data_IF_816578537510
#
_entry.id   IF_816578537510
#
_cell.length_a   1.000
_cell.length_b   1.000
_cell.length_c   1.000
_cell.angle_alpha   90.00
_cell.angle_beta   90.00
_cell.angle_gamma   90.00
#
_symmetry.space_group_name_H-M   'P 1'
#
loop_
_entity.id
_entity.type
_entity.pdbx_description
1 polymer ?
#
# COMPACT_ATOMS: atom_id res chain seq x y z
N UNK A 1 -21.02 -27.17 7.35
CA UNK A 1 -20.70 -26.50 8.39
C UNK A 1 -19.17 -27.37 9.57
N UNK A 2 -18.99 -28.70 8.78
CA UNK A 2 -17.41 -29.08 8.87
C UNK A 2 -16.20 -28.88 7.68
N UNK A 3 -16.47 -28.05 6.88
CA UNK A 3 -15.56 -27.55 5.94
C UNK A 3 -14.97 -26.19 6.94
N UNK A 4 -16.00 -25.40 7.47
CA UNK A 4 -15.59 -24.15 7.76
C UNK A 4 -14.74 -24.01 9.35
N UNK A 5 -14.79 -25.29 10.02
CA UNK A 5 -13.93 -25.72 11.14
C UNK A 5 -12.57 -25.95 10.75
N UNK A 6 -12.31 -26.48 9.91
CA UNK A 6 -10.70 -27.08 9.36
C UNK A 6 -10.07 -25.53 8.74
N UNK A 7 -10.98 -24.37 8.46
CA UNK A 7 -10.36 -23.20 7.82
C UNK A 7 -9.53 -22.64 9.08
N UNK A 8 -10.59 -22.09 10.08
CA UNK A 8 -10.11 -21.83 11.62
C UNK A 8 -8.96 -22.63 12.12
N UNK A 9 -8.94 -23.80 12.33
CA UNK A 9 -7.86 -24.45 12.37
C UNK A 9 -6.68 -24.06 11.60
N UNK A 10 -6.64 -23.78 10.68
CA UNK A 10 -5.09 -23.30 9.28
C UNK A 10 -4.78 -22.11 10.23
N UNK A 11 -5.76 -21.24 10.12
CA UNK A 11 -5.87 -19.79 10.60
C UNK A 11 -5.26 -19.56 12.27
N UNK A 12 -5.44 -20.71 12.60
CA UNK A 12 -4.61 -20.68 14.39
C UNK A 12 -3.52 -21.39 14.65
N UNK A 13 -2.95 -21.74 13.07
CA UNK A 13 -1.56 -22.62 13.48
C UNK A 13 -0.55 -21.31 13.31
N UNK A 14 -1.04 -20.43 12.57
CA UNK A 14 -0.17 -19.46 11.75
C UNK A 14 -0.27 -18.11 13.04
N UNK A 15 -1.04 -18.37 14.22
CA UNK A 15 -0.91 -17.76 15.09
C UNK A 15 0.11 -17.91 16.46
N UNK A 16 0.91 -18.55 16.55
CA UNK A 16 1.79 -19.02 17.44
C UNK A 16 3.02 -17.82 16.72
N UNK A 17 2.89 -17.22 16.63
CA UNK A 17 3.66 -15.66 16.33
C UNK A 17 4.76 -15.15 17.49
N UNK A 18 5.60 -15.60 17.02
CA UNK A 18 6.72 -14.96 18.30
C UNK A 18 6.22 -13.19 19.51
N UNK A 19 7.41 -13.07 19.72
CA UNK A 19 6.59 -11.48 20.83
C UNK A 19 7.16 -10.10 19.39
N UNK A 20 7.82 -10.90 18.71
CA UNK A 20 7.78 -10.25 17.30
C UNK A 20 6.73 -9.58 16.44
N UNK A 21 6.17 -10.67 15.90
CA UNK A 21 5.22 -10.48 15.00
C UNK A 21 3.76 -9.56 15.79
N UNK A 22 3.67 -9.35 17.58
CA UNK A 22 3.62 -8.78 17.94
C UNK A 22 3.50 -7.13 17.70
N UNK A 23 5.00 -7.16 18.07
CA UNK A 23 6.01 -5.45 17.94
C UNK A 23 5.36 -5.06 16.52
N UNK A 24 5.58 -5.96 14.73
CA UNK A 24 5.63 -5.41 14.02
C UNK A 24 4.15 -4.90 13.87
N UNK A 25 3.36 -5.80 14.18
CA UNK A 25 1.64 -5.45 14.05
C UNK A 25 1.47 -4.54 15.00
N UNK A 26 1.95 -3.68 15.63
CA UNK A 26 1.46 -2.82 16.94
C UNK A 26 2.04 -1.48 15.82
N UNK A 27 3.38 -1.71 15.35
CA UNK A 27 3.66 -0.77 14.23
C UNK A 27 2.96 -0.25 13.66
N UNK A 28 2.40 -0.98 12.73
CA UNK A 28 1.38 -1.10 11.64
C UNK A 28 0.47 -0.63 11.97
N UNK A 29 -0.58 -0.85 12.83
CA UNK A 29 -1.61 -0.80 13.18
C UNK A 29 -1.57 0.75 14.10
N UNK A 30 -0.35 1.23 14.64
CA UNK A 30 -0.26 2.76 14.85
C UNK A 30 0.05 3.63 14.03
N UNK A 31 0.95 2.93 12.43
CA UNK A 31 1.30 3.78 11.59
C UNK A 31 -0.29 3.65 10.65
N UNK A 32 -0.93 3.01 10.81
CA UNK A 32 -2.48 3.10 10.00
C UNK A 32 -3.00 4.58 10.82
N UNK A 33 -3.59 4.41 11.92
CA UNK A 33 -4.17 5.23 12.72
C UNK A 33 -3.05 6.90 12.95
N UNK A 34 -1.95 7.37 12.52
CA UNK A 34 -1.46 8.40 12.66
C UNK A 34 -1.39 9.14 11.56
N UNK A 35 -0.70 7.84 10.04
CA UNK A 35 -0.30 8.65 9.16
C UNK A 35 -1.23 9.69 8.18
N UNK A 36 -0.66 10.49 7.69
CA UNK A 36 -1.50 11.21 7.24
C UNK A 36 -2.06 11.19 6.04
N UNK A 37 -1.50 10.89 5.07
CA UNK A 37 -1.33 10.00 3.73
C UNK A 37 -2.93 9.56 3.76
N UNK A 38 -2.79 8.83 4.61
CA UNK A 38 -4.00 7.69 4.49
C UNK A 38 -5.03 8.87 5.21
N UNK A 39 -5.19 9.64 6.36
CA UNK A 39 -6.11 10.57 6.48
C UNK A 39 -6.80 11.78 5.66
N UNK A 40 -6.00 11.71 4.49
CA UNK A 40 -6.27 12.69 3.59
C UNK A 40 -6.81 11.85 2.15
N UNK A 41 -6.27 10.90 2.22
CA UNK A 41 -6.97 9.89 1.47
C UNK A 41 -8.51 9.49 1.66
N UNK A 42 -8.77 9.57 3.06
CA UNK A 42 -10.00 9.32 3.45
C UNK A 42 -11.13 10.15 3.00
N UNK A 43 -11.17 11.42 3.51
CA UNK A 43 -11.18 12.79 3.20
C UNK A 43 -11.55 13.44 1.37
N UNK A 44 -10.32 13.18 1.03
CA UNK A 44 -10.34 13.02 -0.84
C UNK A 44 -12.11 11.46 -0.88
N UNK A 45 -11.45 10.44 -0.73
CA UNK A 45 -12.63 9.42 -0.97
C UNK A 45 -14.20 9.78 -0.54
N UNK A 46 -14.47 10.26 0.72
CA UNK A 46 -15.55 11.23 1.11
C UNK A 46 -16.24 11.90 0.21
N UNK A 47 -15.18 12.87 -0.29
CA UNK A 47 -15.65 14.06 -1.21
C UNK A 47 -15.91 13.70 -2.91
N UNK A 48 -15.19 12.38 -3.48
CA UNK A 48 -15.69 12.24 -4.49
C UNK A 48 -16.71 11.44 -4.85
N UNK A 49 -16.99 10.68 -3.20
CA UNK A 49 -18.73 9.40 -3.06
C UNK A 49 -19.69 10.48 -2.83
N UNK A 50 -18.86 11.74 -2.52
CA UNK A 50 -20.36 12.86 -2.17
C UNK A 50 -20.53 13.83 -3.49
N UNK A 51 -19.10 13.79 -4.50
CA UNK A 51 -19.51 14.63 -5.90
C UNK A 51 -20.18 13.35 -6.63
N UNK A 52 -19.91 12.40 -6.55
CA UNK A 52 -20.97 11.06 -7.75
C UNK A 52 -21.80 10.79 -7.28
N UNK A 53 -22.86 11.78 -5.87
CA UNK A 53 -24.13 12.28 -5.73
C UNK A 53 -24.57 13.36 -6.03
N UNK A 54 -23.89 14.11 -6.63
CA UNK A 54 -24.84 15.80 -7.24
C UNK A 54 -25.41 15.22 -8.71
N UNK A 55 -24.92 14.56 -9.59
CA UNK A 55 -25.47 13.76 -10.69
C UNK A 55 -26.45 12.76 -10.82
N UNK A 56 -26.86 12.49 -9.41
CA UNK A 56 -28.37 11.59 -9.31
C UNK A 56 -29.78 12.07 -8.65
N UNK A 57 -29.36 13.67 -8.37
CA UNK A 57 -30.48 14.14 -8.50
C UNK A 57 -31.57 14.76 -9.91
N UNK A 58 -32.70 15.10 -9.51
CA UNK A 58 -33.20 15.48 -10.35
C UNK A 58 -32.48 17.39 -10.77
N UNK A 59 -32.50 17.52 -11.94
CA UNK A 59 -32.38 19.38 -12.12
C UNK A 59 -33.23 20.15 -11.39
N UNK A 60 -32.79 21.27 -10.72
CA UNK A 60 -33.45 21.72 -10.06
C UNK A 60 -35.02 22.75 -10.75
N UNK A 61 -36.35 22.85 -10.23
CA UNK A 61 -36.67 23.75 -10.89
C UNK A 61 -35.91 25.01 -11.14
N UNK A 62 -37.02 25.81 -12.55
CA UNK A 62 -36.36 26.65 -13.08
C UNK A 62 -38.00 28.30 -13.03
N UNK A 63 -37.79 28.89 -12.04
CA UNK A 63 -38.17 30.50 -11.97
C UNK A 63 -38.10 31.22 -13.16
N UNK A 64 -39.12 31.49 -13.34
CA UNK A 64 -38.73 32.66 -14.39
C UNK A 64 -39.55 33.67 -14.75
N UNK A 65 -39.83 34.88 -14.66
CA UNK A 65 -40.02 36.15 -14.57
C UNK A 65 -40.28 36.67 -15.98
N UNK A 66 -41.26 36.83 -16.30
CA UNK A 66 -41.30 37.43 -17.81
C UNK A 66 -42.34 39.24 -17.72
N UNK A 67 -41.97 39.95 -18.18
CA UNK A 67 -42.04 41.29 -18.42
C UNK A 67 -41.81 41.62 -19.84
N UNK A 68 -43.14 42.03 -20.35
CA UNK A 68 -43.26 42.07 -21.61
C UNK A 68 -43.84 43.74 -21.82
N UNK A 69 -43.43 44.59 -22.76
CA UNK A 69 -43.74 46.30 -22.72
C UNK A 69 -43.50 45.56 -24.48
N UNK A 70 -44.66 46.59 -24.87
CA UNK A 70 -44.97 47.04 -26.51
C UNK A 70 -45.65 48.48 -26.59
N UNK A 71 -44.99 49.24 -27.83
CA UNK A 71 -46.07 50.53 -28.24
C UNK A 71 -46.48 50.37 -29.77
N UNK A 72 -47.71 49.45 -29.89
CA UNK A 72 -48.75 50.14 -30.95
C UNK A 72 -49.96 49.79 -30.52
N UNK A 73 -50.56 51.16 -30.45
CA UNK A 73 -51.99 51.41 -30.19
C UNK A 73 -52.85 50.81 -29.32
N UNK A 74 -51.87 50.30 -28.30
CA UNK A 74 -52.29 49.92 -26.78
C UNK A 74 -51.24 49.94 -26.03
N UNK A 75 -50.63 50.15 -25.05
CA UNK A 75 -49.72 50.09 -23.75
C UNK A 75 -49.95 48.47 -23.42
N UNK A 76 -49.58 47.19 -24.35
CA UNK A 76 -49.69 46.40 -23.74
C UNK A 76 -48.29 46.16 -22.59
N UNK A 77 -48.54 46.23 -21.28
CA UNK A 77 -48.05 45.40 -20.02
C UNK A 77 -48.18 44.31 -19.96
N UNK A 78 -47.61 43.28 -20.12
CA UNK A 78 -47.83 41.90 -19.61
C UNK A 78 -46.11 41.41 -18.76
N UNK A 79 -46.95 40.63 -17.49
CA UNK A 79 -46.28 39.93 -16.60
C UNK A 79 -46.24 38.79 -16.51
N UNK A 80 -45.82 37.70 -16.19
CA UNK A 80 -45.44 36.40 -16.25
C UNK A 80 -44.54 36.08 -14.90
N UNK A 81 -45.02 34.94 -14.53
CA UNK A 81 -44.28 34.32 -13.28
C UNK A 81 -44.75 32.66 -13.75
N UNK A 82 -43.74 32.14 -14.26
CA UNK A 82 -43.48 30.44 -14.65
C UNK A 82 -42.61 29.54 -13.60
N UNK A 83 -43.15 28.49 -13.19
CA UNK A 83 -42.58 27.41 -12.77
C UNK A 83 -42.41 26.34 -13.59
N UNK A 84 -41.06 25.86 -13.78
CA UNK A 84 -40.88 24.45 -14.56
C UNK A 84 -40.16 23.57 -14.11
N UNK A 85 -40.60 21.93 -14.09
CA UNK A 85 -39.60 20.92 -13.75
C UNK A 85 -39.63 19.81 -14.55
N UNK A 86 -37.96 19.53 -15.01
CA UNK A 86 -38.01 18.73 -16.19
C UNK A 86 -37.49 17.24 -15.43
N UNK A 87 -37.84 16.41 -16.00
CA UNK A 87 -38.32 14.91 -15.48
C UNK A 87 -37.39 14.16 -16.63
N UNK A 88 -35.70 13.52 -16.00
CA UNK A 88 -35.14 13.14 -16.93
C UNK A 88 -35.35 11.41 -16.25
N UNK A 89 -35.73 10.43 -17.72
CA UNK A 89 -35.98 8.97 -17.03
C UNK A 89 -34.58 8.24 -16.58
N UNK A 90 -33.34 8.83 -16.95
CA UNK A 90 -31.83 8.23 -17.07
C UNK A 90 -31.74 8.32 -15.11
N UNK A 91 -32.47 9.30 -14.56
CA UNK A 91 -32.51 9.99 -13.16
C UNK A 91 -33.31 8.74 -12.34
N UNK A 92 -34.56 9.18 -12.81
CA UNK A 92 -35.85 8.72 -12.21
C UNK A 92 -35.74 7.28 -12.06
N UNK A 93 -35.36 5.87 -13.45
CA UNK A 93 -35.09 4.93 -13.28
C UNK A 93 -33.79 4.00 -12.28
N UNK A 94 -32.93 5.35 -12.24
CA UNK A 94 -32.23 4.71 -11.03
C UNK A 94 -30.71 4.31 -11.92
N UNK A 95 -30.60 4.94 -13.16
CA UNK A 95 -29.70 4.41 -14.13
C UNK A 95 -27.94 5.34 -13.96
N UNK A 96 -28.33 6.45 -13.19
CA UNK A 96 -26.96 7.20 -12.59
C UNK A 96 -26.84 7.04 -11.24
N UNK A 97 -27.78 6.82 -10.39
CA UNK A 97 -27.26 5.69 -9.02
C UNK A 97 -26.59 4.63 -8.83
N UNK A 98 -27.12 3.65 -9.85
CA UNK A 98 -26.18 2.66 -10.19
C UNK A 98 -24.61 2.92 -10.90
N UNK A 99 -24.31 4.03 -11.33
CA UNK A 99 -23.15 3.96 -12.23
C UNK A 99 -22.36 4.59 -11.08
N UNK A 100 -23.03 5.62 -9.86
CA UNK A 100 -22.70 6.06 -9.15
C UNK A 100 -22.38 5.58 -7.68
N UNK A 101 -23.31 4.26 -7.43
CA UNK A 101 -22.56 3.65 -6.63
C UNK A 101 -21.14 2.52 -7.11
N UNK A 102 -21.24 1.98 -8.36
CA UNK A 102 -19.93 1.44 -8.73
C UNK A 102 -19.10 2.76 -8.68
N UNK A 103 -19.03 3.39 -9.00
CA UNK A 103 -17.63 4.73 -8.98
C UNK A 103 -17.56 4.62 -7.13
N UNK A 104 -18.56 4.65 -6.54
CA UNK A 104 -18.40 4.48 -5.27
C UNK A 104 -17.49 2.86 -4.63
N UNK A 105 -17.98 2.12 -5.54
CA UNK A 105 -16.92 1.07 -5.17
C UNK A 105 -15.63 0.71 -5.37
N UNK A 106 -15.21 1.64 -7.15
CA UNK A 106 -13.84 1.67 -7.06
C UNK A 106 -13.10 2.82 -6.50
N UNK A 107 -14.12 3.57 -6.08
CA UNK A 107 -12.96 4.58 -4.87
C UNK A 107 -12.86 3.72 -3.86
N UNK A 108 -13.35 3.30 -3.02
CA UNK A 108 -13.12 1.95 -2.14
C UNK A 108 -12.06 0.82 -1.93
N UNK A 109 -11.92 0.79 -3.70
CA UNK A 109 -10.78 -0.38 -4.12
C UNK A 109 -9.66 0.41 -4.31
N UNK A 110 -9.73 1.83 -4.34
CA UNK A 110 -8.48 2.66 -4.63
C UNK A 110 -8.04 3.04 -3.42
N UNK A 111 -8.48 2.80 -1.99
CA UNK A 111 -8.60 3.57 -1.11
C UNK A 111 -7.81 2.50 -0.65
N UNK A 112 -8.57 0.87 -0.58
CA UNK A 112 -7.67 -0.16 -0.25
C UNK A 112 -6.48 -0.56 -0.61
N UNK A 113 -6.41 -0.14 -1.81
CA UNK A 113 -5.04 -0.51 -2.31
C UNK A 113 -4.09 0.48 -2.11
N UNK A 114 -4.01 1.43 -2.09
CA UNK A 114 -3.25 2.73 -1.47
C UNK A 114 -2.59 2.45 -0.12
N UNK A 115 -4.01 2.24 0.97
CA UNK A 115 -3.29 1.66 2.42
C UNK A 115 -2.71 0.38 2.43
N UNK A 116 -2.64 -0.60 1.63
CA UNK A 116 -2.07 -1.77 1.50
C UNK A 116 -0.59 -1.22 0.78
N UNK A 117 -0.62 -0.43 0.22
CA UNK A 117 0.90 -0.30 -0.34
C UNK A 117 1.53 0.88 0.81
N UNK A 118 0.90 1.06 1.46
CA UNK A 118 1.98 2.42 2.78
C UNK A 118 1.94 0.88 3.65
N UNK A 119 1.14 0.25 4.27
CA UNK A 119 1.26 -0.68 5.32
C UNK A 119 2.79 -1.52 4.62
N UNK A 120 2.38 -2.45 3.38
CA UNK A 120 3.54 -2.98 3.23
C UNK A 120 4.76 -2.15 3.17
N UNK A 121 5.01 -0.53 2.44
CA UNK A 121 6.05 0.14 2.85
C UNK A 121 6.84 0.82 4.55
N UNK A 122 5.41 0.19 5.18
CA UNK A 122 5.92 0.25 6.72
C UNK A 122 6.91 -0.92 7.38
N UNK A 123 6.16 -2.07 6.75
CA UNK A 123 6.52 -3.45 7.17
C UNK A 123 7.80 -3.68 6.53
N UNK A 124 7.93 -3.41 5.41
CA UNK A 124 9.47 -3.23 4.61
C UNK A 124 10.38 -2.78 5.72
N UNK A 125 9.98 -1.23 5.98
CA UNK A 125 11.03 -0.51 6.97
C UNK A 125 11.33 -1.56 8.56
N UNK A 126 9.93 -1.91 9.38
CA UNK A 126 10.34 -2.41 9.81
C UNK A 126 11.12 -3.63 10.22
N UNK A 127 11.37 -4.16 8.74
CA UNK A 127 12.55 -5.74 8.55
C UNK A 127 14.21 -4.92 8.47
N UNK A 128 14.03 -3.51 7.64
CA UNK A 128 15.11 -2.83 7.78
C UNK A 128 15.62 -2.65 9.04
N UNK A 129 14.77 -2.05 10.14
CA UNK A 129 15.27 -1.74 11.26
C UNK A 129 15.42 -2.85 12.04
N UNK A 130 14.44 -4.09 11.97
CA UNK A 130 15.12 -5.29 12.57
C UNK A 130 17.05 -5.60 12.15
N UNK A 131 16.83 -5.51 10.80
CA UNK A 131 18.36 -5.67 10.56
C UNK A 131 19.61 -4.75 10.75
N UNK A 132 19.28 -3.68 11.41
CA UNK A 132 19.93 -2.56 11.76
C UNK A 132 20.28 -2.65 13.21
N UNK A 133 19.01 -3.17 13.66
CA UNK A 133 19.26 -3.18 14.90
C UNK A 133 20.09 -4.58 15.30
N UNK A 134 20.14 -5.43 14.78
CA UNK A 134 21.02 -6.81 14.85
C UNK A 134 22.22 -6.87 14.07
N UNK A 135 22.89 -5.81 13.22
CA UNK A 135 24.10 -5.38 12.97
C UNK A 135 24.85 -4.44 14.23
N UNK A 136 23.93 -3.34 14.67
CA UNK A 136 24.74 -2.64 15.84
C UNK A 136 24.79 -3.07 16.77
N UNK A 137 24.18 -4.84 17.15
CA UNK A 137 24.62 -5.41 18.39
C UNK A 137 25.78 -5.92 17.55
N UNK A 138 25.96 -6.59 16.26
CA UNK A 138 27.12 -7.57 16.33
C UNK A 138 27.92 -6.20 16.02
N UNK A 139 28.15 -5.78 15.89
CA UNK A 139 28.94 -4.67 15.72
C UNK A 139 29.83 -3.71 17.01
N UNK A 140 29.02 -3.82 17.67
CA UNK A 140 28.90 -3.18 19.20
C UNK A 140 29.48 -4.66 20.10
N UNK A 141 29.52 -5.87 20.00
CA UNK A 141 30.25 -6.80 20.05
C UNK A 141 31.70 -6.65 19.77
N UNK A 142 31.51 -6.76 18.35
CA UNK A 142 33.28 -6.44 17.65
C UNK A 142 34.05 -5.01 17.64
N UNK A 143 33.22 -4.31 18.41
CA UNK A 143 34.13 -3.22 18.83
C UNK A 143 35.11 -3.07 20.16
N UNK A 144 33.95 -3.91 21.35
CA UNK A 144 34.00 -4.18 22.44
C UNK A 144 35.46 -4.98 22.59
N UNK A 145 35.98 -6.46 21.10
CA UNK A 145 36.91 -6.68 21.50
C UNK A 145 37.88 -6.07 20.86
N UNK A 146 38.03 -5.64 19.83
CA UNK A 146 39.06 -4.82 19.28
C UNK A 146 39.22 -3.71 20.26
N UNK A 147 38.76 -3.04 21.35
CA UNK A 147 38.83 -2.22 21.93
C UNK A 147 39.74 -3.34 23.38
N UNK A 148 39.46 -4.67 23.67
CA UNK A 148 39.80 -5.45 24.86
C UNK A 148 41.65 -5.87 24.09
N UNK A 149 41.37 -6.06 22.60
CA UNK A 149 42.64 -6.20 22.24
C UNK A 149 43.76 -4.91 21.86
N UNK A 150 43.29 -3.83 21.44
CA UNK A 150 44.49 -2.57 21.89
C UNK A 150 44.44 -1.97 23.05
N UNK A 151 43.84 -2.48 24.13
CA UNK A 151 44.26 -2.37 25.66
C UNK A 151 45.51 -3.34 25.99
N UNK A 152 45.12 -5.07 25.51
CA UNK A 152 46.16 -5.90 25.74
C UNK A 152 47.35 -5.51 24.87
N UNK A 153 47.37 -5.20 23.76
CA UNK A 153 48.58 -5.18 22.42
C UNK A 153 49.37 -3.73 22.88
N UNK A 154 48.44 -2.83 24.40
CA UNK A 154 49.47 -1.35 24.32
C UNK A 154 50.11 -1.95 25.60
N UNK A 155 49.63 -2.96 26.46
CA UNK A 155 50.39 -3.15 27.65
C UNK A 155 51.98 -4.14 27.15
N UNK A 156 51.98 -4.81 26.63
CA UNK A 156 52.62 -5.87 25.77
C UNK A 156 53.42 -5.27 25.30
N UNK A 157 52.89 -3.93 24.19
CA UNK A 157 54.35 -3.16 23.35
C UNK A 157 54.70 -2.23 24.43
N UNK A 158 54.60 -1.92 25.63
CA UNK A 158 55.35 -0.82 26.88
C UNK A 158 55.79 -1.82 27.47
N UNK A 159 55.75 -3.02 27.51
CA UNK A 159 56.37 -4.29 28.45
C UNK A 159 57.98 -4.40 27.17
N UNK A 160 57.89 -4.32 26.08
CA UNK A 160 58.43 -4.82 24.87
C UNK A 160 58.46 -5.69 24.46
N UNK A 161 57.03 -6.51 24.29
CA UNK A 161 56.94 -7.87 24.32
C UNK A 161 56.19 -8.20 22.66
N UNK A 162 55.95 -6.93 22.55
CA UNK A 162 55.20 -7.14 20.59
C UNK A 162 55.95 -5.60 20.26
N UNK A 163 55.65 -5.87 19.05
CA UNK A 163 56.71 -4.73 17.80
C UNK A 163 55.68 -3.48 17.67
N UNK A 164 55.73 -2.07 17.00
CA UNK A 164 55.16 -1.18 16.90
C UNK A 164 53.88 -1.51 15.94
N UNK A 165 54.68 -2.29 14.82
CA UNK A 165 53.93 -2.82 13.99
C UNK A 165 52.26 -3.39 14.23
N UNK A 166 52.64 -4.55 14.89
CA UNK A 166 51.47 -5.46 15.95
C UNK A 166 50.08 -4.45 16.22
N UNK A 167 50.90 -3.13 17.16
CA UNK A 167 50.23 -2.43 18.03
C UNK A 167 49.82 -1.73 17.14
N UNK A 168 49.98 -1.46 16.17
CA UNK A 168 49.49 -0.13 15.00
C UNK A 168 48.37 -1.13 14.28
N UNK A 169 48.72 -2.90 14.17
CA UNK A 169 47.46 -3.37 13.64
C UNK A 169 46.07 -3.38 14.21
N UNK A 170 46.60 -3.54 15.33
CA UNK A 170 45.05 -3.45 16.59
C UNK A 170 44.72 -2.14 16.85
N UNK A 171 45.24 -0.96 16.58
CA UNK A 171 44.99 0.21 16.60
C UNK A 171 44.03 0.25 15.07
N UNK A 172 44.33 -0.03 14.34
CA UNK A 172 43.61 0.05 13.21
C UNK A 172 42.43 -0.48 12.63
N UNK A 173 42.07 -1.86 13.39
CA UNK A 173 40.70 -3.30 13.51
C UNK A 173 40.32 -2.42 14.11
N UNK A 174 40.81 -1.30 15.11
CA UNK A 174 39.54 -0.84 16.17
C UNK A 174 39.28 0.56 15.66
N UNK A 175 39.85 1.19 14.60
CA UNK A 175 39.57 2.20 14.03
C UNK A 175 38.17 1.94 13.12
N UNK A 176 38.90 0.72 12.53
CA UNK A 176 38.13 0.21 10.87
C UNK A 176 36.55 -0.11 11.82
N UNK A 177 36.36 -1.03 12.96
CA UNK A 177 35.17 -1.24 13.84
C UNK A 177 34.42 -0.51 14.03
N UNK A 178 35.05 0.86 14.70
CA UNK A 178 34.58 2.16 15.14
C UNK A 178 33.72 2.59 14.28
N UNK A 179 34.04 2.81 12.88
CA UNK A 179 33.69 3.32 11.88
C UNK A 179 32.75 2.90 11.17
N UNK A 180 33.16 1.29 10.64
CA UNK A 180 31.84 0.55 10.61
C UNK A 180 30.09 0.64 11.35
N UNK A 181 30.36 0.78 12.84
CA UNK A 181 29.59 0.82 13.61
C UNK A 181 28.55 1.83 13.52
N UNK A 182 29.96 3.38 13.34
CA UNK A 182 29.19 4.45 12.91
C UNK A 182 28.26 4.70 11.72
N UNK A 183 28.40 4.13 10.46
CA UNK A 183 28.04 4.00 9.25
C UNK A 183 26.81 3.16 9.80
N UNK A 184 26.36 2.08 10.17
CA UNK A 184 25.42 1.25 10.53
C UNK A 184 24.12 1.87 11.34
N UNK A 185 24.93 2.89 12.13
CA UNK A 185 23.86 3.54 13.59
C UNK A 185 22.89 4.61 12.65
N UNK A 186 24.29 5.47 11.32
CA UNK A 186 23.73 6.07 10.65
C UNK A 186 22.36 5.32 9.98
N UNK A 187 22.55 4.44 8.95
CA UNK A 187 21.17 3.93 7.99
C UNK A 187 20.66 3.18 9.34
N UNK A 188 20.75 3.26 10.29
CA UNK A 188 19.53 2.75 11.34
C UNK A 188 18.79 3.85 11.68
N UNK A 189 19.14 5.00 12.29
CA UNK A 189 18.76 6.49 11.82
C UNK A 189 17.95 6.85 10.95
N UNK A 190 18.22 6.43 9.82
CA UNK A 190 17.71 7.27 8.78
C UNK A 190 16.14 6.01 8.97
N UNK A 191 16.23 4.59 8.99
CA UNK A 191 15.01 4.10 8.77
C UNK A 191 14.15 4.17 9.68
N UNK A 192 14.24 4.73 11.11
CA UNK A 192 13.68 5.19 12.12
C UNK A 192 12.61 6.43 11.67
N UNK A 193 13.90 7.13 11.20
CA UNK A 193 13.52 8.41 10.72
C UNK A 193 12.49 8.48 9.73
N UNK A 194 12.39 7.43 8.68
CA UNK A 194 11.23 7.12 7.45
C UNK A 194 9.78 6.35 8.27
N UNK A 195 10.25 5.82 9.28
CA UNK A 195 9.18 4.87 9.95
C UNK A 195 8.04 6.24 10.42
N UNK A 196 9.55 7.27 11.39
CA UNK A 196 8.51 8.15 12.81
C UNK A 196 7.68 8.81 11.06
N UNK A 197 7.97 9.24 9.85
CA UNK A 197 7.28 10.03 9.00
C UNK A 197 5.96 9.25 8.70
N UNK A 198 6.03 8.00 8.66
CA UNK A 198 4.92 7.42 8.11
C UNK A 198 3.93 7.29 9.53
N UNK A 199 4.23 7.26 10.31
CA UNK A 199 3.38 7.40 11.68
C UNK A 199 2.82 8.89 12.41
N UNK A 200 3.18 9.91 11.14
CA UNK A 200 2.71 10.97 11.25
C UNK A 200 3.73 11.99 12.06
N UNK A 201 4.61 11.49 12.41
CA UNK A 201 6.00 12.44 13.21
C UNK A 201 5.74 11.77 14.70
N UNK A 202 5.17 11.00 14.52
CA UNK A 202 5.35 10.22 16.33
C UNK A 202 6.48 9.27 16.13
N UNK A 203 7.25 8.89 17.26
CA UNK A 203 8.02 8.26 17.16
C UNK A 203 8.22 7.13 17.62
N UNK A 204 8.37 5.80 16.43
CA UNK A 204 8.52 4.46 16.33
C UNK A 204 9.65 3.99 17.31
N UNK A 205 9.08 3.12 18.05
CA UNK A 205 9.46 1.42 18.96
C UNK A 205 10.02 0.90 18.59
N UNK A 206 11.13 0.35 17.83
CA UNK A 206 11.24 -0.95 17.58
C UNK A 206 12.34 -1.73 18.25
N UNK A 207 12.61 -2.56 19.01
CA UNK A 207 14.12 -3.07 19.73
C UNK A 207 14.29 -4.33 19.50
N UNK A 208 13.26 -4.94 18.43
CA UNK A 208 13.90 -6.44 18.14
C UNK A 208 15.06 -6.59 17.03
N UNK A 209 15.72 -7.25 17.76
CA UNK A 209 17.33 -7.35 16.76
C UNK A 209 16.89 -9.03 16.19
N UNK A 210 16.20 -9.62 16.29
CA UNK A 210 16.41 -10.79 15.38
C UNK A 210 15.29 -11.19 14.15
N UNK A 211 15.34 -11.83 13.21
CA UNK A 211 13.76 -11.86 12.58
C UNK A 211 13.46 -13.37 12.86
N UNK A 212 11.87 -13.61 12.86
CA UNK A 212 11.42 -14.80 13.04
C UNK A 212 11.93 -15.70 12.51
N UNK A 213 11.36 -17.03 12.78
CA UNK A 213 11.28 -18.41 12.59
C UNK A 213 10.34 -18.46 10.92
N UNK A 214 11.88 -19.53 9.95
CA UNK A 214 11.50 -19.70 8.98
C UNK A 214 10.47 -20.64 8.51
N UNK A 215 9.27 -20.17 8.41
CA UNK A 215 8.31 -20.96 7.93
C UNK A 215 8.08 -21.96 6.94
N UNK A 216 7.75 -23.02 6.65
CA UNK A 216 7.33 -23.15 5.21
C UNK A 216 5.84 -22.63 4.68
N UNK A 217 6.29 -22.30 3.10
CA UNK A 217 5.30 -21.83 2.36
C UNK A 217 4.48 -22.99 2.03
N UNK A 218 3.16 -22.78 1.79
CA UNK A 218 1.77 -23.14 1.59
C UNK A 218 2.50 -23.45 -0.13
N UNK A 219 1.61 -24.48 -0.67
CA UNK A 219 1.58 -24.96 -1.90
C UNK A 219 1.29 -23.55 -2.75
N UNK A 220 1.83 -23.13 -4.38
CA UNK A 220 2.00 -22.14 -5.10
C UNK A 220 0.09 -22.13 -5.63
N UNK A 221 -0.83 -23.19 -5.57
CA UNK A 221 -1.91 -23.40 -6.03
C UNK A 221 -2.74 -22.49 -5.35
N UNK A 222 -2.37 -22.72 -4.15
CA UNK A 222 -3.27 -22.57 -2.97
C UNK A 222 -3.15 -21.60 -2.25
N UNK A 223 -1.84 -20.53 -2.59
CA UNK A 223 -1.17 -19.29 -2.21
C UNK A 223 -2.20 -18.28 -3.43
N UNK A 224 -1.99 -18.91 -4.50
CA UNK A 224 -2.21 -18.22 -5.82
C UNK A 224 -3.97 -17.83 -5.92
N UNK A 225 -4.83 -18.72 -5.21
CA UNK A 225 -6.11 -18.67 -5.69
C UNK A 225 -6.27 -17.57 -4.22
N UNK A 226 -5.77 -17.42 -3.17
CA UNK A 226 -5.94 -16.81 -2.15
C UNK A 226 -5.67 -15.01 -2.49
N UNK A 227 -4.44 -15.00 -2.85
CA UNK A 227 -4.19 -14.04 -3.70
C UNK A 227 -4.95 -13.35 -4.47
N UNK A 228 -5.49 -14.42 -5.51
CA UNK A 228 -6.60 -13.64 -6.71
C UNK A 228 -7.57 -13.09 -5.93
N UNK A 229 -7.97 -14.10 -4.95
CA UNK A 229 -9.72 -13.41 -4.61
C UNK A 229 -9.28 -12.25 -4.12
N UNK A 230 -8.28 -11.77 -3.01
CA UNK A 230 -8.05 -10.77 -2.38
C UNK A 230 -7.41 -9.55 -2.73
N UNK A 231 -7.00 -10.15 -4.23
CA UNK A 231 -6.10 -8.67 -4.89
C UNK A 231 -7.02 -7.54 -5.43
N UNK A 232 -7.18 -6.03 -4.71
CA UNK A 232 -7.18 -4.97 -5.64
C UNK A 232 -7.58 -4.57 -6.45
N UNK A 233 -6.48 -4.67 -7.22
CA UNK A 233 -5.87 -4.67 -8.63
C UNK A 233 -7.19 -5.33 -9.63
N UNK A 234 -7.37 -6.43 -9.55
CA UNK A 234 -7.81 -7.47 -9.96
C UNK A 234 -9.50 -7.19 -8.93
N UNK A 235 -10.01 -6.82 -8.71
CA UNK A 235 -11.08 -6.44 -7.87
C UNK A 235 -11.80 -5.15 -8.58
N UNK A 236 -10.37 -4.02 -8.79
CA UNK A 236 -10.98 -2.71 -9.33
C UNK A 236 -11.09 -3.85 -11.19
N UNK A 237 -10.80 -3.84 -11.57
CA UNK A 237 -10.30 -4.41 -13.02
C UNK A 237 -12.55 -5.03 -13.30
N UNK A 238 -12.69 -6.08 -12.32
CA UNK A 238 -13.64 -6.70 -12.67
C UNK A 238 -15.33 -5.81 -12.32
N UNK A 239 -14.70 -4.76 -10.97
CA UNK A 239 -15.62 -3.52 -11.14
C UNK A 239 -15.62 -2.69 -12.36
N UNK A 240 -14.80 -2.62 -12.78
CA UNK A 240 -14.37 -1.67 -14.13
C UNK A 240 -15.35 -2.33 -15.40
N UNK A 241 -15.69 -3.33 -15.72
CA UNK A 241 -16.28 -4.58 -16.01
C UNK A 241 -17.74 -4.01 -16.18
N UNK A 242 -18.22 -3.85 -14.99
CA UNK A 242 -19.45 -4.04 -14.33
C UNK A 242 -19.85 -2.31 -14.62
N UNK A 243 -18.93 -1.49 -14.26
CA UNK A 243 -19.12 -0.26 -14.35
C UNK A 243 -19.64 -0.25 -16.07
N UNK A 244 -18.52 -0.75 -16.74
CA UNK A 244 -19.19 -0.58 -18.12
C UNK A 244 -20.21 -0.79 -18.98
N UNK A 245 -20.66 -2.12 -18.15
CA UNK A 245 -21.98 -2.78 -18.38
C UNK A 245 -23.31 -1.39 -18.05
N UNK A 246 -22.90 -0.66 -16.97
CA UNK A 246 -24.24 -0.17 -16.25
C UNK A 246 -24.06 1.13 -17.08
N UNK A 247 -22.80 1.87 -17.78
CA UNK A 247 -22.76 2.43 -18.64
C UNK A 247 -23.24 2.28 -20.09
N UNK A 248 -23.23 0.92 -20.58
CA UNK A 248 -24.34 0.96 -21.76
C UNK A 248 -25.78 0.67 -21.64
N UNK A 249 -26.56 0.64 -20.10
CA UNK A 249 -27.72 0.20 -19.87
C UNK A 249 -28.26 1.92 -20.19
N UNK A 250 -27.31 2.74 -18.60
CA UNK A 250 -27.53 4.16 -19.71
C UNK A 250 -27.49 5.45 -20.83
N UNK A 251 -26.57 4.76 -21.59
CA UNK A 251 -26.73 5.08 -22.92
C UNK A 251 -27.52 4.72 -23.58
N UNK A 252 -28.34 3.51 -23.11
CA UNK A 252 -29.43 2.93 -24.30
C UNK A 252 -30.97 3.55 -23.57
N UNK A 253 -31.01 4.28 -22.23
CA UNK A 253 -32.02 5.16 -21.50
C UNK A 253 -32.06 6.58 -21.91
N UNK A 254 -31.09 6.91 -22.86
CA UNK A 254 -31.04 8.01 -24.11
C UNK A 254 -31.29 8.44 -24.55
N UNK A 255 -32.08 7.34 -25.60
CA UNK A 255 -33.67 7.48 -26.06
C UNK A 255 -34.92 7.81 -25.73
N UNK A 256 -35.05 7.50 -24.45
CA UNK A 256 -36.42 8.16 -23.74
C UNK A 256 -36.20 9.47 -23.76
N UNK A 257 -37.70 9.62 -24.05
CA UNK A 257 -37.88 11.15 -23.95
C UNK A 257 -37.65 12.13 -22.81
N UNK A 258 -37.47 13.18 -22.55
CA UNK A 258 -37.48 13.85 -21.03
C UNK A 258 -38.38 14.49 -21.42
N UNK A 259 -39.05 14.78 -20.35
CA UNK A 259 -40.67 15.07 -19.64
C UNK A 259 -40.27 16.31 -19.21
N UNK A 260 -40.97 17.60 -19.17
CA UNK A 260 -41.08 19.12 -18.44
C UNK A 260 -42.14 19.13 -17.98
N UNK A 261 -42.72 19.73 -16.92
CA UNK A 261 -44.03 20.04 -16.67
C UNK A 261 -44.27 21.47 -15.82
N UNK A 262 -44.61 22.73 -16.72
CA UNK A 262 -44.47 24.18 -16.66
C UNK A 262 -46.07 24.54 -15.84
N UNK A 263 -45.94 25.17 -14.96
CA UNK A 263 -47.11 26.06 -14.73
C UNK A 263 -46.56 27.75 -14.91
N UNK A 264 -47.68 28.21 -15.32
CA UNK A 264 -47.52 29.88 -15.81
C UNK A 264 -48.77 30.74 -15.32
N UNK A 265 -48.51 31.57 -14.87
CA UNK A 265 -49.33 32.67 -14.46
C UNK A 265 -48.52 33.83 -15.10
N UNK A 266 -49.52 34.51 -15.60
CA UNK A 266 -49.22 35.88 -16.44
C UNK A 266 -50.88 37.07 -16.15
N UNK A 267 -50.09 38.17 -16.14
CA UNK A 267 -51.08 39.33 -16.03
C UNK A 267 -51.63 40.15 -16.91
N UNK A 268 -51.99 40.29 -17.32
CA UNK A 268 -51.88 42.23 -18.46
C UNK A 268 -53.07 42.80 -17.42
N UNK A 269 -53.59 44.09 -18.12
CA UNK A 269 -53.82 45.46 -17.65
C UNK A 269 -55.53 44.84 -17.28
N UNK A 270 -56.06 44.38 -18.03
CA UNK A 270 -57.33 43.50 -17.96
C UNK A 270 -57.64 42.21 -17.18
N UNK A 271 -57.24 41.17 -17.86
CA UNK A 271 -56.79 40.33 -18.38
C UNK A 271 -55.80 39.41 -17.11
N UNK A 272 -56.05 38.40 -16.72
CA UNK A 272 -55.31 37.21 -15.79
C UNK A 272 -55.15 35.65 -16.55
N UNK A 273 -54.24 35.08 -16.54
CA UNK A 273 -54.11 33.74 -17.10
C UNK A 273 -53.29 33.00 -16.35
N UNK A 274 -53.99 31.78 -16.21
CA UNK A 274 -53.26 30.44 -15.64
C UNK A 274 -52.79 29.52 -16.88
N UNK A 275 -51.76 29.08 -17.08
CA UNK A 275 -51.41 28.10 -17.90
C UNK A 275 -51.19 26.71 -17.43
N UNK A 276 -51.00 25.29 -17.54
CA UNK A 276 -50.09 24.49 -17.46
C UNK A 276 -49.84 23.99 -18.47
N UNK A 277 -48.64 23.50 -18.80
CA UNK A 277 -47.43 23.07 -19.95
C UNK A 277 -47.03 21.90 -19.41
N UNK A 278 -46.97 20.75 -20.53
CA UNK A 278 -46.31 19.59 -20.75
C UNK A 278 -45.58 19.50 -21.42
N UNK A 279 -44.51 19.40 -22.05
CA UNK A 279 -43.42 19.40 -22.80
C UNK A 279 -42.81 17.93 -22.54
N UNK A 280 -42.28 17.52 -23.90
CA UNK A 280 -41.70 16.13 -24.30
C UNK A 280 -40.51 16.70 -25.13
N UNK A 281 -39.16 16.17 -24.93
CA UNK A 281 -37.86 16.61 -25.76
C UNK A 281 -37.43 14.96 -26.31
N UNK A 282 -37.59 14.90 -27.54
CA UNK A 282 -37.00 13.48 -27.86
C UNK A 282 -36.19 13.17 -28.53
N UNK A 283 -35.07 12.89 -28.45
CA UNK A 283 -33.61 12.66 -29.15
C UNK A 283 -33.61 12.09 -29.98
N UNK A 284 -33.38 12.90 -31.26
CA UNK A 284 -33.47 12.03 -32.37
C UNK A 284 -31.95 11.59 -33.29
N UNK A 285 -31.36 12.64 -32.85
CA UNK A 285 -30.07 12.25 -33.06
C UNK A 285 -28.72 12.76 -32.23
N UNK A 286 -29.04 13.37 -31.50
CA UNK A 286 -27.98 13.57 -30.48
C UNK A 286 -26.71 12.50 -29.45
N UNK A 287 -27.73 11.22 -29.59
CA UNK A 287 -26.83 9.56 -28.60
C UNK A 287 -26.35 9.05 -30.11
N UNK A 288 -26.72 9.23 -31.36
CA UNK A 288 -25.97 7.86 -32.33
C UNK A 288 -25.53 7.23 -31.68
N UNK A 289 -24.12 7.78 -31.52
CA UNK A 289 -22.81 6.35 -31.39
C UNK A 289 -22.50 6.68 -29.76
N UNK A 290 -23.40 6.96 -28.85
CA UNK A 290 -23.28 7.10 -27.41
C UNK A 290 -23.27 5.40 -27.14
N UNK A 291 -24.33 4.78 -27.42
CA UNK A 291 -24.35 3.26 -27.39
C UNK A 291 -23.29 2.63 -27.69
N UNK A 292 -22.84 2.97 -29.08
CA UNK A 292 -21.22 2.43 -29.79
C UNK A 292 -20.13 2.21 -29.05
N UNK A 293 -20.19 3.32 -28.45
CA UNK A 293 -19.17 4.10 -27.88
C UNK A 293 -18.88 2.79 -26.38
N UNK A 294 -19.60 3.16 -25.71
CA UNK A 294 -20.01 2.30 -24.46
C UNK A 294 -20.08 0.84 -24.66
N UNK A 295 -19.91 0.41 -25.59
CA UNK A 295 -20.14 -1.05 -26.09
C UNK A 295 -18.56 -1.73 -26.31
N UNK A 296 -18.23 -0.91 -26.95
CA UNK A 296 -16.55 -0.69 -27.41
C UNK A 296 -15.44 -0.03 -26.00
N UNK A 297 -16.02 0.65 -25.46
CA UNK A 297 -15.39 0.70 -23.71
C UNK A 297 -15.77 -0.38 -22.96
N UNK A 298 -16.65 -1.29 -23.20
CA UNK A 298 -16.95 -2.90 -22.38
C UNK A 298 -15.79 -3.60 -22.71
N UNK A 299 -15.91 -3.27 -23.88
CA UNK A 299 -14.68 -4.92 -24.79
C UNK A 299 -13.44 -4.41 -24.79
N UNK A 300 -12.91 -3.16 -24.29
CA UNK A 300 -11.91 -2.64 -23.94
C UNK A 300 -11.68 -2.67 -22.69
N UNK A 301 -12.31 -2.70 -21.68
CA UNK A 301 -12.35 -3.01 -20.20
C UNK A 301 -12.15 -4.62 -19.67
N UNK A 302 -13.08 -5.63 -20.34
CA UNK A 302 -13.17 -6.76 -19.98
C UNK A 302 -11.36 -7.48 -20.92
N UNK A 303 -11.09 -7.04 -21.85
CA UNK A 303 -9.46 -7.23 -22.58
C UNK A 303 -8.53 -6.78 -21.26
N UNK A 304 -8.64 -5.61 -20.75
CA UNK A 304 -7.95 -5.10 -19.83
C UNK A 304 -7.74 -5.91 -18.89
N UNK A 305 -8.88 -6.83 -18.09
CA UNK A 305 -9.33 -7.27 -17.06
C UNK A 305 -8.67 -8.95 -17.46
N UNK A 306 -8.49 -9.28 -18.26
CA UNK A 306 -7.95 -10.56 -18.91
C UNK A 306 -6.45 -10.00 -19.12
N UNK A 307 -6.34 -9.12 -19.13
CA UNK A 307 -4.27 -9.17 -19.79
C UNK A 307 -3.97 -8.82 -17.79
N UNK A 308 -4.49 -8.23 -16.72
CA UNK A 308 -4.14 -8.18 -15.47
C UNK A 308 -4.54 -9.73 -14.61
N UNK A 309 -4.80 -10.24 -15.36
CA UNK A 309 -5.01 -12.09 -13.92
C UNK A 309 -4.19 -12.72 -15.25
N UNK A 310 -3.67 -11.85 -16.65
CA UNK A 310 -2.51 -13.25 -17.36
C UNK A 310 -0.83 -12.41 -16.24
N UNK A 311 -1.24 -11.17 -16.21
CA UNK A 311 0.35 -10.75 -15.80
C UNK A 311 0.33 -10.36 -14.43
N UNK A 312 -0.82 -11.18 -13.49
CA UNK A 312 -0.96 -11.03 -12.03
C UNK A 312 -0.96 -12.42 -11.91
N UNK A 313 -1.03 -13.44 -12.53
CA UNK A 313 -0.43 -14.58 -12.35
C UNK A 313 0.72 -15.13 -12.87
N UNK A 314 1.61 -14.39 -13.06
CA UNK A 314 3.16 -14.92 -13.44
C UNK A 314 4.01 -13.72 -12.97
N UNK A 315 3.52 -12.48 -12.24
CA UNK A 315 3.80 -11.54 -11.38
C UNK A 315 4.27 -12.52 -9.77
N UNK A 316 2.89 -13.07 -9.64
CA UNK A 316 2.92 -14.19 -8.39
C UNK A 316 3.49 -14.71 -8.64
N UNK A 317 3.96 -15.97 -9.56
CA UNK A 317 4.42 -17.15 -9.41
C UNK A 317 5.78 -16.40 -9.34
N UNK A 318 6.68 -15.55 -10.22
CA UNK A 318 7.79 -15.05 -9.65
C UNK A 318 8.41 -14.91 -8.67
N UNK A 319 7.86 -14.35 -8.32
CA UNK A 319 7.69 -13.84 -6.71
C UNK A 319 7.37 -14.94 -5.75
N UNK A 320 6.63 -15.52 -6.01
CA UNK A 320 6.56 -17.10 -5.39
C UNK A 320 7.61 -17.72 -5.49
N UNK A 321 8.22 -18.11 -6.50
CA UNK A 321 9.81 -18.71 -6.48
C UNK A 321 11.06 -18.10 -6.04
N UNK A 322 10.89 -16.62 -6.08
CA UNK A 322 11.84 -15.95 -5.74
C UNK A 322 12.10 -15.97 -4.01
N UNK A 323 10.47 -16.13 -3.34
CA UNK A 323 10.50 -16.17 -1.86
C UNK A 323 10.87 -17.31 -1.97
N UNK A 324 10.73 -18.61 -2.43
CA UNK A 324 11.33 -20.12 -1.81
C UNK A 324 12.96 -20.15 -2.56
N UNK A 325 13.05 -19.55 -3.19
CA UNK A 325 14.76 -19.59 -3.06
C UNK A 325 15.08 -18.89 -1.88
N UNK A 326 15.05 -17.45 -1.79
CA UNK A 326 15.24 -16.91 -0.50
C UNK A 326 15.21 -17.29 0.79
N UNK A 327 13.73 -18.55 0.54
CA UNK A 327 13.74 -18.83 2.41
C UNK A 327 14.87 -20.13 2.20
N UNK A 328 14.89 -20.71 1.47
CA UNK A 328 16.17 -22.10 1.39
C UNK A 328 17.77 -21.32 1.86
N UNK A 329 17.75 -20.32 0.98
CA UNK A 329 19.42 -19.35 1.32
C UNK A 329 19.37 -19.42 2.50
N UNK A 330 18.28 -18.26 3.03
CA UNK A 330 18.18 -17.80 4.79
C UNK A 330 18.12 -18.89 5.46
N UNK A 331 17.83 -19.81 5.61
CA UNK A 331 17.73 -20.67 6.58
C UNK A 331 19.03 -21.55 6.58
N UNK A 332 19.77 -21.78 5.18
CA UNK A 332 20.97 -23.12 5.65
C UNK A 332 22.41 -21.74 5.55
N UNK A 333 22.23 -20.39 4.97
CA UNK A 333 23.13 -19.41 5.64
C UNK A 333 22.93 -18.95 7.30
N UNK A 334 22.00 -19.15 7.91
CA UNK A 334 21.46 -18.92 9.16
C UNK A 334 22.20 -19.85 9.77
N UNK A 335 21.95 -21.38 9.94
CA UNK A 335 22.55 -22.60 10.12
C UNK A 335 23.80 -22.91 10.23
N UNK A 336 24.29 -22.25 8.89
CA UNK A 336 25.69 -21.94 8.93
C UNK A 336 26.49 -21.10 10.26
N UNK A 337 26.34 -20.60 10.19
CA UNK A 337 26.49 -18.95 11.11
C UNK A 337 26.34 -19.35 12.34
N UNK A 338 25.24 -19.65 12.43
CA UNK A 338 24.73 -20.35 14.30
C UNK A 338 25.79 -21.73 14.79
N UNK A 339 26.52 -22.45 13.67
CA UNK A 339 26.70 -23.95 14.18
C UNK A 339 28.73 -23.66 14.23
N UNK A 340 28.68 -22.08 13.95
CA UNK A 340 30.00 -21.17 14.09
C UNK A 340 30.40 -20.67 15.85
N UNK A 341 30.79 -21.52 16.36
CA UNK A 341 30.98 -20.82 17.62
C UNK A 341 32.64 -20.31 17.53
N UNK A 342 32.79 -19.91 16.79
CA UNK A 342 34.66 -19.67 16.44
C UNK A 342 34.96 -17.99 17.11
N UNK A 343 34.19 -17.51 17.34
CA UNK A 343 34.66 -16.10 18.47
C UNK A 343 35.83 -16.57 19.75
N UNK A 344 34.75 -17.26 20.14
CA UNK A 344 35.35 -17.33 21.66
C UNK A 344 36.64 -18.09 21.36
N UNK A 345 37.09 -19.45 20.41
CA UNK A 345 37.78 -20.10 20.33
C UNK A 345 38.65 -19.48 19.48
N UNK A 346 38.77 -17.89 18.66
CA UNK A 346 39.73 -17.31 18.37
C UNK A 346 40.20 -16.18 19.64
N UNK A 347 39.48 -15.96 20.45
CA UNK A 347 40.26 -15.07 21.04
C UNK A 347 41.37 -16.17 22.31
N UNK A 348 41.07 -17.43 22.43
CA UNK A 348 41.82 -18.44 23.08
C UNK A 348 42.83 -18.91 22.71
N UNK A 349 42.85 -18.96 21.41
CA UNK A 349 44.25 -18.74 20.46
C UNK A 349 44.93 -17.97 20.57
N UNK A 350 44.63 -16.67 19.93
CA UNK A 350 45.00 -16.03 20.14
C UNK A 350 46.21 -15.52 21.74
N UNK A 351 45.17 -15.65 23.09
CA UNK A 351 45.96 -15.42 24.16
C UNK A 351 46.62 -16.57 24.12
N UNK A 352 46.99 -18.04 23.51
CA UNK A 352 47.55 -19.13 24.04
C UNK A 352 48.89 -19.07 22.96
N UNK A 353 48.53 -17.96 21.83
CA UNK A 353 49.58 -17.45 20.78
C UNK A 353 49.97 -18.85 19.84
N UNK A 354 48.66 -19.40 19.58
CA UNK A 354 48.43 -20.75 18.67
C UNK A 354 48.12 -19.99 17.28
N UNK A 355 47.35 -18.85 17.45
CA UNK A 355 47.46 -17.95 16.00
C UNK A 355 48.31 -16.61 16.28
N UNK A 356 48.73 -15.74 14.99
CA UNK A 356 48.73 -14.43 14.84
C UNK A 356 47.79 -13.39 15.42
N UNK A 357 47.97 -12.35 15.54
CA UNK A 357 47.25 -11.12 15.78
C UNK A 357 46.33 -10.83 14.03
N UNK A 358 47.43 -11.03 12.79
CA UNK A 358 46.86 -11.05 11.47
C UNK A 358 45.53 -11.99 11.31
N UNK A 359 46.28 -13.01 11.96
CA UNK A 359 45.10 -14.44 10.96
C UNK A 359 44.09 -13.94 12.15
N UNK A 360 44.10 -13.46 13.66
CA UNK A 360 43.19 -13.85 14.31
C UNK A 360 42.08 -12.31 13.82
N UNK A 361 42.60 -11.30 13.18
CA UNK A 361 41.80 -10.02 12.50
C UNK A 361 41.08 -10.68 11.18
N UNK A 362 41.96 -11.38 10.34
CA UNK A 362 41.33 -11.89 9.01
C UNK A 362 39.90 -13.03 9.67
N UNK A 363 40.78 -14.05 10.22
CA UNK A 363 39.53 -14.85 10.59
C UNK A 363 38.20 -13.76 11.63
N UNK A 364 38.43 -12.81 12.40
CA UNK A 364 37.14 -12.30 12.40
C UNK A 364 36.56 -11.38 11.73
N UNK A 365 36.93 -10.68 10.73
CA UNK A 365 36.20 -10.27 9.51
C UNK A 365 35.92 -11.29 8.46
N UNK A 366 36.04 -12.32 8.37
CA UNK A 366 35.45 -13.48 7.88
C UNK A 366 34.10 -13.71 8.74
N UNK A 367 34.00 -13.85 9.56
CA UNK A 367 32.96 -14.37 10.51
C UNK A 367 32.28 -13.19 10.52
N UNK A 368 32.35 -12.07 10.98
CA UNK A 368 31.52 -10.88 10.63
C UNK A 368 30.90 -10.64 9.52
N UNK A 369 31.49 -10.74 8.38
CA UNK A 369 31.23 -11.13 6.82
C UNK A 369 29.83 -12.25 6.74
N UNK A 370 30.01 -13.07 7.29
CA UNK A 370 29.69 -14.69 7.18
C UNK A 370 27.86 -13.86 7.98
N UNK A 371 28.25 -13.82 9.32
CA UNK A 371 26.89 -13.25 10.19
C UNK A 371 26.11 -11.73 9.12
N UNK A 372 26.90 -10.74 8.81
CA UNK A 372 25.65 -9.85 7.85
C UNK A 372 25.58 -10.49 6.69
N UNK A 373 25.80 -11.48 5.77
CA UNK A 373 25.45 -12.14 4.52
C UNK A 373 24.33 -12.75 5.17
N UNK A 374 24.07 -13.87 6.38
CA UNK A 374 22.79 -13.99 6.98
C UNK A 374 22.23 -13.41 7.35
N UNK A 375 22.46 -12.21 7.96
CA UNK A 375 21.03 -11.28 8.42
C UNK A 375 20.70 -10.82 7.02
N UNK A 376 21.43 -10.53 6.05
CA UNK A 376 21.05 -10.14 4.22
C UNK A 376 20.41 -11.06 4.19
N UNK A 377 20.32 -12.55 4.12
CA UNK A 377 19.44 -13.71 3.43
C UNK A 377 18.12 -13.74 4.16
N UNK A 378 18.38 -13.06 5.57
CA UNK A 378 16.93 -13.74 5.83
C UNK A 378 15.88 -12.15 5.69
N UNK A 379 16.56 -11.01 6.05
CA UNK A 379 16.06 -9.64 5.50
C UNK A 379 15.42 -9.72 4.00
N UNK A 380 16.26 -10.09 3.41
CA UNK A 380 15.88 -10.55 1.28
C UNK A 380 14.42 -11.56 1.57
N UNK A 381 14.69 -12.90 2.45
CA UNK A 381 13.44 -13.51 2.55
C UNK A 381 12.16 -13.00 3.15
N UNK A 382 12.08 -12.33 4.16
CA UNK A 382 11.11 -11.44 4.95
C UNK A 382 10.79 -10.49 3.88
N UNK A 383 11.26 -9.62 3.44
CA UNK A 383 10.77 -8.43 2.50
C UNK A 383 10.74 -9.20 1.01
N UNK A 384 10.80 -10.04 0.77
CA UNK A 384 9.94 -11.23 -0.42
C UNK A 384 9.09 -11.35 -0.03
N UNK A 385 8.72 -12.37 1.57
CA UNK A 385 7.55 -12.80 1.96
C UNK A 385 6.25 -11.66 2.17
N UNK A 386 6.98 -10.28 2.54
CA UNK A 386 5.61 -9.54 2.75
C UNK A 386 5.52 -8.87 1.24
N UNK A 387 6.01 -8.69 0.56
CA UNK A 387 5.55 -8.26 -0.99
C UNK A 387 4.59 -9.52 -1.74
N UNK A 388 5.16 -10.51 -1.22
CA UNK A 388 3.82 -11.82 -1.67
C UNK A 388 2.88 -12.16 -1.06
N UNK A 389 2.87 -11.64 0.41
CA UNK A 389 1.64 -11.86 1.30
C UNK A 389 0.93 -10.12 1.52
N UNK A 390 1.38 -9.10 0.40
CA UNK A 390 0.49 -7.76 0.93
C UNK A 390 -0.49 -7.85 0.46
N UNK A 391 -1.34 -8.26 -0.07
CA UNK A 391 -2.82 -8.71 -0.56
C UNK A 391 -3.43 -8.39 1.43
N UNK A 392 -2.95 -9.11 2.15
CA UNK A 392 -3.07 -9.31 3.49
C UNK A 392 -3.17 -8.13 4.37
N UNK A 393 -2.52 -7.12 4.11
CA UNK A 393 -1.95 -6.05 4.79
C UNK A 393 -3.58 -5.03 5.13
#
# INVERSE_FOLDING_TARGET
MKRVILIVAILSYICNGTAQNISIDKVLNEIENNNLTLKTLREEQKAEKLANKEDIALSNPEVEFNYIWGAYNHDINGKGISVSQEFDFKTILGFKSRIANKENELIDIVYKRERINLLLEAKLLCYDAIYYNALCKELNNRLSYAKANVDAYKKRFDNGDVSILEYNKVKLDYALAKGKLAEIEADREEVFSQLTILNGGKEVILHVESFELIAPLPLFDVWYAEAEALNPVLEYAKNEVELSKNRISLNRSAWAPTFSAEYERSWEENFKQNGFTIGMSIPLWADINKVKSAKAAKIASESRESELKINFYYQIKSAYNKTVILQKSAAETKSAVEQLSNMLYLGKALESGEISMLDYIVEVELYYDARTMALDAEKAYFSSLAKLAAYTL
#
